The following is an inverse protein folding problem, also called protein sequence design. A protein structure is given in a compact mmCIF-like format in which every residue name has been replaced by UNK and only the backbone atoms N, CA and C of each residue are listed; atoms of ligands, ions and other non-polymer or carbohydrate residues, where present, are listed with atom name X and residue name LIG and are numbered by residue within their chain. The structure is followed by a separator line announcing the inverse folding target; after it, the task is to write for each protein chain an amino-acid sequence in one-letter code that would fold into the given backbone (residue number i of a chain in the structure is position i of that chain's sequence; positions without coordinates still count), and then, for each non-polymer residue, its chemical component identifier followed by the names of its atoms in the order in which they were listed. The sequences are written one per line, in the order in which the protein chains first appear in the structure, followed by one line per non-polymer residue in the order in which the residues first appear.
data_IF_002511969738
#
_entry.id   IF_002511969738
#
_cell.length_a   1.000
_cell.length_b   1.000
_cell.length_c   1.000
_cell.angle_alpha   90.00
_cell.angle_beta   90.00
_cell.angle_gamma   90.00
#
_symmetry.space_group_name_H-M   'P 1'
#
loop_
_entity.id
_entity.type
_entity.pdbx_description
1 polymer ?
#
# COMPACT_ATOMS: atom_id res chain seq x y z
N UNK A 1 12.19 15.81 16.50
CA UNK A 1 11.09 14.50 17.41
C UNK A 1 11.28 13.47 16.93
N UNK A 2 11.70 12.38 17.50
CA UNK A 2 11.97 10.60 17.21
C UNK A 2 10.70 9.98 17.27
N UNK A 3 10.23 9.61 16.14
CA UNK A 3 8.92 8.56 16.09
C UNK A 3 9.59 7.20 15.86
N UNK A 4 8.93 6.96 17.01
CA UNK A 4 9.49 5.49 17.56
C UNK A 4 8.69 4.08 16.27
N UNK A 5 8.90 3.01 16.38
CA UNK A 5 8.37 2.24 15.66
C UNK A 5 7.40 1.08 16.40
N UNK A 6 6.25 0.88 15.84
CA UNK A 6 5.24 0.12 16.70
C UNK A 6 5.83 -1.45 15.92
N UNK A 7 6.28 -2.45 17.15
CA UNK A 7 6.06 -3.97 16.17
C UNK A 7 4.35 -4.38 16.80
N UNK A 8 3.68 -4.57 15.13
CA UNK A 8 2.47 -5.68 15.08
C UNK A 8 2.74 -7.00 15.18
N UNK A 9 1.86 -7.50 15.78
CA UNK A 9 2.03 -8.93 15.67
C UNK A 9 1.76 -9.44 14.03
N UNK A 10 1.96 -10.62 13.95
CA UNK A 10 2.02 -11.31 12.34
C UNK A 10 0.44 -10.94 12.03
N UNK A 11 -0.66 -11.44 12.92
CA UNK A 11 -2.30 -11.39 12.73
C UNK A 11 -2.44 -9.54 12.31
N UNK A 12 -2.26 -8.96 12.88
CA UNK A 12 -2.30 -6.61 12.59
C UNK A 12 -1.63 -6.65 11.72
N UNK A 13 -0.49 -7.02 11.55
CA UNK A 13 0.41 -6.55 10.38
C UNK A 13 -0.22 -6.62 8.92
N UNK A 14 -0.48 -8.56 8.65
CA UNK A 14 -1.27 -8.79 7.62
C UNK A 14 -2.60 -7.98 7.44
N UNK A 15 -3.49 -8.08 8.38
CA UNK A 15 -4.61 -7.07 8.54
C UNK A 15 -4.74 -5.49 8.08
N UNK A 16 -3.07 -4.87 8.21
CA UNK A 16 -2.97 -3.53 8.06
C UNK A 16 -2.36 -3.32 6.51
N UNK A 17 -1.80 -4.38 6.38
CA UNK A 17 -1.04 -4.30 5.07
C UNK A 17 -2.71 -5.05 3.71
N UNK A 18 -3.66 -5.71 4.32
CA UNK A 18 -4.81 -6.09 3.35
C UNK A 18 -5.30 -4.59 3.22
N UNK A 19 -5.52 -3.65 4.73
CA UNK A 19 -6.84 -2.35 4.82
C UNK A 19 -6.27 -1.73 3.54
N UNK A 20 -4.66 -1.02 3.85
CA UNK A 20 -4.11 -0.80 2.38
C UNK A 20 -4.02 -1.21 1.13
N UNK A 21 -3.93 -2.45 0.69
CA UNK A 21 -4.55 -3.08 -0.30
C UNK A 21 -5.72 -2.49 -0.52
N UNK A 22 -6.95 -2.44 -0.50
CA UNK A 22 -7.72 -2.05 -0.22
C UNK A 22 -8.13 -0.66 -0.59
N UNK A 23 -7.86 0.18 0.27
CA UNK A 23 -7.68 1.39 -0.10
C UNK A 23 -6.85 1.66 -1.02
N UNK A 24 -5.70 1.41 -1.99
CA UNK A 24 -5.21 1.21 -2.87
C UNK A 24 -6.05 0.98 -4.15
N UNK A 25 -6.78 -0.19 -4.24
CA UNK A 25 -7.55 -0.81 -5.08
C UNK A 25 -9.20 -0.11 -5.44
N UNK A 26 -9.76 0.93 -3.91
CA UNK A 26 -10.45 1.79 -4.29
C UNK A 26 -10.14 3.03 -5.17
N UNK A 27 -8.98 3.54 -4.76
CA UNK A 27 -8.63 4.25 -5.66
C UNK A 27 -7.96 4.43 -7.15
N UNK A 28 -7.73 3.17 -7.26
CA UNK A 28 -7.44 2.46 -8.63
C UNK A 28 -8.62 2.53 -9.86
N UNK A 29 -9.23 2.15 -8.84
CA UNK A 29 -10.86 1.90 -9.77
C UNK A 29 -11.65 3.20 -10.21
N UNK A 30 -10.96 4.57 -9.84
CA UNK A 30 -11.13 5.62 -10.44
C UNK A 30 -11.01 5.65 -12.25
N UNK A 31 -12.17 5.55 -12.97
CA UNK A 31 -11.84 5.69 -14.21
C UNK A 31 -11.43 6.54 -15.28
N UNK A 32 -10.60 6.79 -16.30
CA UNK A 32 -10.53 7.97 -16.84
C UNK A 32 -11.73 8.61 -17.11
N UNK A 33 -12.40 10.03 -17.14
CA UNK A 33 -13.46 10.74 -17.15
C UNK A 33 -13.89 11.12 -18.45
N UNK A 34 -14.44 10.66 -19.47
CA UNK A 34 -14.93 10.55 -20.54
C UNK A 34 -15.86 11.80 -20.29
N UNK A 35 -15.52 13.12 -21.01
CA UNK A 35 -16.45 14.16 -20.75
C UNK A 35 -16.79 14.66 -22.67
N UNK A 36 -17.67 14.01 -22.50
CA UNK A 36 -18.42 14.47 -24.06
C UNK A 36 -18.92 16.19 -23.89
N UNK A 37 -18.21 16.71 -25.02
CA UNK A 37 -18.60 18.30 -24.74
C UNK A 37 -19.98 18.62 -25.95
N UNK A 38 -20.71 19.22 -25.23
CA UNK A 38 -21.65 20.02 -26.32
C UNK A 38 -21.74 20.87 -26.88
N UNK A 39 -20.41 21.76 -26.47
CA UNK A 39 -20.52 23.03 -26.52
C UNK A 39 -19.05 23.69 -26.37
N UNK A 40 -18.38 24.81 -27.44
CA UNK A 40 -16.94 25.22 -27.93
C UNK A 40 -16.71 26.07 -26.56
N UNK A 41 -16.36 25.82 -25.32
CA UNK A 41 -16.57 27.12 -24.57
C UNK A 41 -14.49 26.34 -24.09
N UNK A 42 -13.97 27.46 -24.14
CA UNK A 42 -12.43 27.98 -23.25
C UNK A 42 -12.32 27.07 -21.92
N UNK A 43 -13.52 27.75 -21.27
CA UNK A 43 -13.85 27.61 -19.69
C UNK A 43 -13.72 25.37 -19.46
N UNK A 44 -14.98 25.25 -20.68
CA UNK A 44 -14.71 23.48 -20.58
C UNK A 44 -13.82 23.11 -21.10
N UNK A 45 -12.74 23.90 -22.06
CA UNK A 45 -11.42 22.91 -22.60
C UNK A 45 -10.79 23.35 -21.40
N UNK A 46 -10.85 24.15 -20.08
CA UNK A 46 -9.76 24.11 -19.04
C UNK A 46 -10.07 23.00 -17.83
N UNK A 47 -11.59 22.59 -17.89
CA UNK A 47 -11.96 21.67 -17.03
C UNK A 47 -11.56 20.67 -17.47
N UNK A 48 -11.32 20.09 -18.73
CA UNK A 48 -11.47 18.75 -19.52
C UNK A 48 -9.88 18.88 -19.01
N UNK A 49 -9.01 19.44 -19.46
CA UNK A 49 -7.50 19.30 -18.72
C UNK A 49 -6.95 19.40 -17.60
N UNK A 50 -7.95 19.95 -16.44
CA UNK A 50 -7.48 19.88 -15.14
C UNK A 50 -8.21 18.67 -14.80
N UNK A 51 -9.06 17.63 -15.65
CA UNK A 51 -9.71 16.18 -15.10
C UNK A 51 -8.49 15.43 -15.63
N UNK A 52 -8.14 15.23 -16.94
CA UNK A 52 -6.96 14.88 -16.80
C UNK A 52 -5.69 14.61 -16.38
N UNK A 53 -5.31 15.85 -15.96
CA UNK A 53 -4.26 15.97 -14.95
C UNK A 53 -4.19 15.26 -14.01
N UNK A 54 -5.90 15.67 -13.12
CA UNK A 54 -5.81 14.82 -11.48
C UNK A 54 -6.07 13.42 -11.91
N UNK A 55 -6.49 12.80 -13.15
CA UNK A 55 -6.74 11.65 -13.09
C UNK A 55 -5.28 10.95 -13.54
N UNK A 56 -4.23 11.86 -14.23
CA UNK A 56 -3.09 11.09 -14.08
C UNK A 56 -2.22 10.87 -12.93
N UNK A 57 -2.64 11.99 -11.92
CA UNK A 57 -1.89 12.22 -10.50
C UNK A 57 -2.57 11.26 -9.77
N UNK A 58 -3.46 10.65 -9.83
CA UNK A 58 -3.98 9.97 -9.21
C UNK A 58 -3.83 8.42 -9.23
N UNK A 59 -3.64 8.28 -10.90
CA UNK A 59 -2.87 7.34 -11.30
C UNK A 59 -1.66 6.68 -11.21
N UNK A 60 -0.66 7.32 -11.22
CA UNK A 60 0.63 7.70 -10.88
C UNK A 60 0.78 7.80 -8.92
N UNK A 61 0.13 8.06 -8.39
CA UNK A 61 -0.16 7.73 -6.80
C UNK A 61 -0.37 6.37 -6.28
N UNK A 62 -1.64 5.71 -7.21
CA UNK A 62 -2.04 4.84 -7.13
C UNK A 62 -0.42 3.75 -7.49
N UNK A 63 -0.08 4.07 -8.42
CA UNK A 63 1.22 2.75 -8.49
C UNK A 63 2.66 3.19 -7.68
N UNK A 64 2.61 4.28 -7.25
CA UNK A 64 3.95 4.69 -5.90
C UNK A 64 3.27 3.75 -4.78
N UNK A 65 1.68 3.92 -4.55
CA UNK A 65 1.28 3.02 -3.33
C UNK A 65 1.08 1.42 -3.46
N UNK A 66 1.12 1.06 -4.42
CA UNK A 66 1.64 -0.07 -5.01
C UNK A 66 2.78 -0.88 -4.59
N UNK A 67 4.08 -0.02 -4.89
CA UNK A 67 5.05 -0.56 -4.61
C UNK A 67 5.45 -0.34 -3.50
N UNK A 68 5.35 0.60 -2.65
CA UNK A 68 5.02 1.00 -1.07
C UNK A 68 4.56 -0.17 -0.45
N UNK A 69 2.95 -0.70 -0.96
CA UNK A 69 2.05 -1.60 0.21
C UNK A 69 3.50 -3.36 -0.11
N UNK A 70 3.95 -3.38 -1.44
CA UNK A 70 4.57 -4.61 -1.86
C UNK A 70 6.22 -4.25 -0.84
N UNK A 71 6.48 -3.47 -0.90
CA UNK A 71 7.90 -3.47 -0.24
C UNK A 71 7.69 -3.59 1.19
N UNK A 72 6.60 -3.00 2.10
CA UNK A 72 6.15 -3.20 3.60
C UNK A 72 5.69 -5.02 3.38
N UNK A 73 4.99 -5.29 2.66
CA UNK A 73 4.48 -6.47 2.60
C UNK A 73 5.76 -7.60 2.77
N UNK A 74 6.69 -7.24 2.19
CA UNK A 74 7.60 -8.19 1.73
C UNK A 74 8.61 -7.94 3.45
N UNK A 75 9.12 -6.52 3.66
CA UNK A 75 9.97 -6.51 4.68
C UNK A 75 9.41 -7.42 5.88
N UNK A 76 8.16 -7.19 5.87
CA UNK A 76 6.94 -8.03 6.91
C UNK A 76 7.30 -9.71 7.17
N UNK A 77 7.21 -10.62 5.82
CA UNK A 77 7.44 -11.62 5.85
C UNK A 77 9.05 -11.70 5.70
N UNK A 78 10.32 -10.86 5.64
CA UNK A 78 11.49 -11.06 6.29
C UNK A 78 11.77 -10.91 7.62
N UNK A 79 11.04 -10.33 8.44
CA UNK A 79 10.82 -9.81 9.72
C UNK A 79 10.51 -11.55 10.39
N UNK A 80 9.20 -11.92 10.07
CA UNK A 80 8.73 -12.80 10.59
C UNK A 80 9.69 -14.08 10.32
N UNK A 81 10.35 -14.50 9.11
CA UNK A 81 11.61 -15.18 9.05
C UNK A 81 12.29 -15.43 9.70
N UNK A 82 12.71 -14.46 10.31
CA UNK A 82 13.94 -13.85 11.20
C UNK A 82 13.68 -14.08 12.49
N UNK A 83 12.32 -13.74 12.73
CA UNK A 83 12.13 -14.42 14.33
C UNK A 83 11.24 -16.11 13.83
N UNK A 84 11.18 -16.73 13.49
CA UNK A 84 10.96 -17.67 13.21
C UNK A 84 12.20 -18.33 13.42
N UNK A 85 13.67 -17.83 12.50
CA UNK A 85 14.96 -19.00 12.55
C UNK A 85 15.44 -18.41 14.25
N UNK A 86 15.20 -17.48 14.33
CA UNK A 86 15.71 -16.64 15.91
C UNK A 86 15.17 -17.81 17.08
N UNK A 87 13.99 -18.06 16.67
CA UNK A 87 13.03 -19.03 17.79
C UNK A 87 13.46 -20.53 17.83
N UNK A 88 13.70 -20.73 16.57
CA UNK A 88 14.42 -22.06 16.57
C UNK A 88 15.95 -22.17 16.84
N UNK A 89 16.52 -21.05 16.48
CA UNK A 89 17.93 -21.02 17.60
C UNK A 89 17.84 -21.23 19.00
N UNK A 90 17.36 -20.31 19.26
CA UNK A 90 17.37 -20.34 20.74
C UNK A 90 16.62 -21.07 21.47
N UNK A 91 15.54 -21.82 21.12
CA UNK A 91 15.04 -22.43 21.80
C UNK A 91 15.35 -24.24 21.03
N UNK A 92 15.96 -24.38 20.39
CA UNK A 92 16.62 -26.01 20.05
C UNK A 92 17.35 -26.40 21.25
N UNK A 93 18.30 -25.19 21.90
CA UNK A 93 18.82 -26.03 22.69
C UNK A 93 18.32 -25.99 24.16
N UNK A 94 16.88 -25.73 23.86
CA UNK A 94 16.45 -25.99 25.42
C UNK A 94 15.40 -27.39 25.16
N UNK A 95 16.37 -28.96 24.78
CA UNK A 95 15.53 -29.55 25.72
C UNK A 95 15.08 -29.57 27.15
N UNK A 96 14.14 -29.57 27.79
CA UNK A 96 13.32 -29.47 28.91
C UNK A 96 13.79 -30.74 29.48
N UNK A 97 14.77 -31.00 29.73
CA UNK A 97 15.25 -32.38 30.84
C UNK A 97 13.84 -32.93 31.20
N UNK A 98 13.69 -34.23 30.66
CA UNK A 98 13.12 -35.08 31.71
C UNK A 98 14.15 -36.21 32.38
#
# INVERSE_FOLDING_TARGET
MMYGTIQLSQVVFGMHVSSLSGAKNSLMSVQKPKIEKTSTSQVLNLYQEQFDQLYQLVSTYGALLEADITQVAETGKELDKTDQLLGHTLFSGLKLGG
#
